data_IF_970032347396
#
_entry.id   IF_970032347396
#
_cell.length_a   1.000
_cell.length_b   1.000
_cell.length_c   1.000
_cell.angle_alpha   90.00
_cell.angle_beta   90.00
_cell.angle_gamma   90.00
#
_symmetry.space_group_name_H-M   'P 1'
#
loop_
_entity.id
_entity.type
_entity.pdbx_description
1 polymer ?
#
# COMPACT_ATOMS: atom_id res chain seq x y z
N UNK A 1 -14.73 14.79 -13.93
CA UNK A 1 -14.83 16.43 -13.90
C UNK A 1 -14.71 16.36 -12.23
N UNK A 2 -13.94 17.39 -11.97
CA UNK A 2 -13.35 17.90 -10.68
C UNK A 2 -14.27 18.36 -9.97
N UNK A 3 -15.34 18.20 -8.81
CA UNK A 3 -16.09 18.59 -7.57
C UNK A 3 -15.54 19.25 -6.18
N UNK A 4 -15.64 20.20 -6.48
CA UNK A 4 -15.75 20.83 -5.15
C UNK A 4 -16.53 20.36 -3.79
N UNK A 5 -15.97 20.09 -2.82
CA UNK A 5 -16.56 20.00 -1.72
C UNK A 5 -16.19 20.37 -0.54
N UNK A 6 -16.87 21.01 -0.30
CA UNK A 6 -16.94 21.77 1.65
C UNK A 6 -16.50 20.23 2.74
N UNK A 7 -15.89 20.44 3.54
CA UNK A 7 -15.19 19.19 4.72
C UNK A 7 -15.45 20.05 5.51
N UNK A 8 -15.52 19.44 6.80
CA UNK A 8 -15.23 20.24 8.26
C UNK A 8 -14.55 19.27 8.67
N UNK A 9 -13.03 20.24 9.32
CA UNK A 9 -12.16 19.33 10.14
C UNK A 9 -12.17 19.78 10.94
N UNK A 10 -11.57 19.21 12.29
CA UNK A 10 -11.37 19.86 13.55
C UNK A 10 -10.25 20.23 13.56
N UNK A 11 -9.75 20.99 15.01
CA UNK A 11 -8.84 21.71 14.88
C UNK A 11 -7.77 21.13 14.91
N UNK A 12 -7.11 19.43 14.80
CA UNK A 12 -5.95 18.93 15.24
C UNK A 12 -5.68 19.00 13.48
N UNK A 13 -6.30 18.57 12.65
CA UNK A 13 -6.50 18.62 10.96
C UNK A 13 -6.17 19.53 10.36
N UNK A 14 -6.55 21.08 10.83
CA UNK A 14 -6.48 22.76 10.10
C UNK A 14 -5.57 22.53 10.92
N UNK A 15 -4.51 22.55 12.08
CA UNK A 15 -3.18 22.84 12.32
C UNK A 15 -2.29 22.01 11.68
N UNK A 16 -2.46 21.11 11.59
CA UNK A 16 -1.63 19.92 10.51
C UNK A 16 -1.52 20.51 8.92
N UNK A 17 -2.22 20.72 8.06
CA UNK A 17 -2.60 21.60 7.03
C UNK A 17 -1.75 22.92 7.25
N UNK A 18 -2.19 23.66 7.93
CA UNK A 18 -1.57 25.43 8.56
C UNK A 18 -0.22 24.60 8.42
N UNK A 19 0.59 23.35 9.35
CA UNK A 19 1.92 23.10 9.17
C UNK A 19 2.19 23.14 8.25
N UNK A 20 1.88 22.01 7.07
CA UNK A 20 1.97 21.70 5.64
C UNK A 20 2.63 22.59 5.05
N UNK A 21 1.77 23.57 4.84
CA UNK A 21 1.52 24.96 4.41
C UNK A 21 2.48 26.02 4.51
N UNK A 22 2.77 26.13 5.84
CA UNK A 22 3.88 26.79 6.42
C UNK A 22 5.06 26.54 6.18
N UNK A 23 5.41 25.01 6.12
CA UNK A 23 6.55 24.69 5.25
C UNK A 23 6.82 24.82 4.07
N UNK A 24 6.09 25.08 3.63
CA UNK A 24 6.19 25.63 1.54
C UNK A 24 5.94 24.47 0.98
N UNK A 25 5.78 23.10 1.49
CA UNK A 25 5.76 21.82 0.77
C UNK A 25 4.32 21.90 0.35
N UNK A 26 3.34 22.23 0.47
CA UNK A 26 1.96 22.64 -0.13
C UNK A 26 1.64 24.39 -0.14
N UNK A 27 0.77 24.63 -1.43
CA UNK A 27 0.69 25.93 -1.40
C UNK A 27 -1.17 26.03 -0.64
N UNK A 28 -1.56 24.89 -0.63
CA UNK A 28 -3.17 25.12 -0.64
C UNK A 28 -3.68 23.66 0.70
N UNK A 29 -4.47 24.09 1.22
CA UNK A 29 -5.60 23.05 2.19
C UNK A 29 -5.72 21.77 1.01
N UNK A 30 -6.26 22.26 -0.32
CA UNK A 30 -6.35 21.24 -1.11
C UNK A 30 -5.56 20.56 -1.91
N UNK A 31 -4.38 21.30 -1.50
CA UNK A 31 -3.43 20.02 -1.92
C UNK A 31 -2.71 19.10 -1.21
N UNK A 32 -2.80 19.65 0.24
CA UNK A 32 -2.45 18.82 1.28
C UNK A 32 -3.54 17.53 1.01
N UNK A 33 -5.24 18.05 1.13
CA UNK A 33 -6.31 16.77 1.24
C UNK A 33 -5.90 15.70 0.16
N UNK A 34 -5.42 16.76 -1.11
CA UNK A 34 -5.73 15.37 -2.00
C UNK A 34 -4.36 14.39 -2.20
N UNK A 35 -2.67 15.02 -1.25
CA UNK A 35 -1.78 14.65 -1.35
C UNK A 35 -2.08 13.08 -0.31
N UNK A 36 -3.20 13.42 0.80
CA UNK A 36 -3.21 12.45 1.92
C UNK A 36 -4.20 11.69 1.23
N UNK A 37 -5.68 11.71 0.25
CA UNK A 37 -5.81 11.00 -0.20
C UNK A 37 -5.44 10.09 -1.03
N UNK A 38 -4.44 10.40 -1.82
CA UNK A 38 -3.44 9.60 -2.86
C UNK A 38 -3.36 8.62 -2.06
N UNK A 39 -2.17 9.09 -0.99
CA UNK A 39 -1.85 8.04 0.09
C UNK A 39 -2.37 7.13 0.74
N UNK A 40 -3.41 7.30 1.12
CA UNK A 40 -4.89 6.20 1.57
C UNK A 40 -5.63 5.37 0.30
N UNK A 41 -5.45 6.44 -0.53
CA UNK A 41 -6.24 5.05 -1.95
C UNK A 41 -5.08 4.08 -2.01
N UNK A 42 -3.36 4.77 -2.62
CA UNK A 42 -2.49 3.59 -2.48
C UNK A 42 -2.53 2.09 -1.11
N UNK A 43 -2.49 2.71 -0.04
CA UNK A 43 -2.56 1.93 0.99
C UNK A 43 -4.11 1.03 1.04
N UNK A 44 -4.77 1.24 0.59
CA UNK A 44 -6.14 0.46 0.62
C UNK A 44 -5.71 -0.21 -0.70
N UNK A 45 -5.18 -0.04 -1.56
CA UNK A 45 -5.35 -0.87 -3.05
C UNK A 45 -4.26 -1.94 -2.60
N UNK A 46 -3.03 -1.82 -1.61
CA UNK A 46 -2.21 -2.50 -1.30
C UNK A 46 -2.55 -3.25 -0.62
N UNK A 47 -3.38 -3.06 0.51
CA UNK A 47 -3.92 -3.96 1.45
C UNK A 47 -5.04 -5.02 0.62
N UNK A 48 -5.48 -4.94 -0.53
CA UNK A 48 -6.83 -5.47 -0.85
C UNK A 48 -5.93 -6.32 -1.64
N UNK A 49 -5.23 -6.09 -2.06
CA UNK A 49 -3.72 -6.77 -2.85
C UNK A 49 -3.30 -7.80 -2.41
N UNK A 50 -2.73 -7.74 -1.06
CA UNK A 50 -1.98 -8.60 -0.20
C UNK A 50 -2.87 -9.18 0.38
N UNK A 51 -4.15 -9.35 0.95
CA UNK A 51 -4.99 -9.95 1.36
C UNK A 51 -5.74 -10.79 0.44
N UNK A 52 -5.56 -10.73 -1.23
CA UNK A 52 -6.39 -11.50 -2.19
C UNK A 52 -5.29 -12.06 -2.19
N UNK A 53 -4.14 -11.92 -2.59
CA UNK A 53 -2.58 -13.06 -2.68
C UNK A 53 -2.39 -13.86 -1.58
N UNK A 54 -2.63 -13.57 0.04
CA UNK A 54 -2.78 -14.39 1.17
C UNK A 54 -4.15 -15.56 1.06
N UNK A 55 -4.82 -15.12 0.61
CA UNK A 55 -6.34 -16.00 0.42
C UNK A 55 -5.87 -17.12 -0.49
N UNK A 56 -5.52 -16.51 -1.59
CA UNK A 56 -4.92 -17.72 -2.66
C UNK A 56 -3.99 -18.57 -2.45
N UNK A 57 -2.57 -18.17 -1.06
CA UNK A 57 -1.79 -19.23 -0.41
C UNK A 57 -2.40 -20.16 0.59
N UNK A 58 -3.28 -19.48 1.04
CA UNK A 58 -4.28 -20.07 2.11
C UNK A 58 -5.06 -21.21 1.19
N UNK A 59 -5.90 -21.26 -0.08
CA UNK A 59 -6.34 -21.99 -0.70
C UNK A 59 -5.59 -22.85 -1.52
N UNK A 60 -4.24 -22.73 -1.62
CA UNK A 60 -3.44 -23.78 -2.47
C UNK A 60 -2.80 -24.94 -1.59
N UNK A 61 -3.39 -24.73 -0.28
CA UNK A 61 -3.16 -25.66 0.62
C UNK A 61 -1.45 -25.76 1.22
N UNK A 62 -1.40 -26.83 2.21
CA UNK A 62 0.14 -26.85 2.71
C UNK A 62 0.92 -27.51 2.83
N UNK A 63 1.87 -27.57 2.62
CA UNK A 63 2.83 -28.78 2.32
C UNK A 63 3.30 -29.03 3.59
N UNK A 64 3.20 -30.49 4.23
CA UNK A 64 3.47 -30.25 5.35
C UNK A 64 4.64 -31.00 5.90
N UNK A 65 5.95 -31.44 4.69
CA UNK A 65 6.86 -32.59 5.03
C UNK A 65 7.87 -31.60 3.81
N UNK A 66 7.98 -29.53 3.62
CA UNK A 66 8.61 -29.20 3.13
C UNK A 66 9.77 -29.38 3.48
N UNK A 67 11.14 -30.33 2.69
CA UNK A 67 12.36 -30.23 2.59
C UNK A 67 13.34 -28.47 2.09
N UNK A 68 13.88 -27.46 2.73
CA UNK A 68 14.45 -26.59 1.99
C UNK A 68 15.55 -26.94 1.40
N UNK A 69 16.63 -28.02 1.75
CA UNK A 69 17.28 -28.54 1.14
C UNK A 69 17.56 -28.85 -0.82
N UNK A 70 16.47 -29.95 0.03
CA UNK A 70 15.62 -30.64 -1.77
C UNK A 70 15.14 -29.90 -2.36
N UNK A 71 14.38 -28.94 -2.22
CA UNK A 71 13.86 -27.86 -2.91
C UNK A 71 15.18 -26.60 -3.56
N UNK A 72 16.09 -26.36 -2.28
CA UNK A 72 17.03 -25.49 -2.75
C UNK A 72 17.71 -26.05 -4.30
N UNK A 73 18.07 -27.46 -4.24
CA UNK A 73 18.59 -28.08 -5.17
C UNK A 73 18.03 -28.65 -6.13
N UNK A 74 16.84 -28.86 -5.90
CA UNK A 74 15.77 -28.85 -7.86
C UNK A 74 15.44 -27.19 -7.94
N UNK A 75 15.54 -26.39 -7.84
CA UNK A 75 15.59 -24.99 -8.68
C UNK A 75 17.15 -24.45 -8.77
N UNK A 76 17.79 -25.05 -8.17
CA UNK A 76 19.24 -24.65 -8.79
C UNK A 76 19.12 -25.69 -9.99
N UNK A 77 19.41 -27.11 -10.07
CA UNK A 77 19.08 -28.04 -11.29
C UNK A 77 17.75 -27.77 -12.52
N UNK A 78 16.74 -26.45 -12.12
CA UNK A 78 15.64 -26.20 -12.72
C UNK A 78 16.20 -24.88 -13.83
N UNK A 79 17.23 -24.32 -12.85
CA UNK A 79 17.88 -23.27 -13.77
C UNK A 79 19.16 -23.27 -13.91
N UNK A 80 19.89 -24.55 -14.10
CA UNK A 80 21.17 -24.44 -14.56
C UNK A 80 21.49 -25.51 -15.89
N UNK A 81 20.05 -25.26 -16.78
CA UNK A 81 19.80 -26.26 -18.01
C UNK A 81 19.63 -24.78 -19.12
N UNK A 82 19.54 -23.57 -18.43
CA UNK A 82 19.43 -22.59 -19.48
C UNK A 82 21.11 -22.03 -19.44
#
# INVERSE_FOLDING_TARGET
>A
MAKNTSILLGDHFDNFINQQIKTGKFSTASEVVRAALRMFEHEETKKSELIKELQKGEKSGFVESFDREVFLKSLKQKHSAE
#
